data_IF_349924210108
#
_entry.id   IF_349924210108
#
_cell.length_a   1.000
_cell.length_b   1.000
_cell.length_c   1.000
_cell.angle_alpha   90.00
_cell.angle_beta   90.00
_cell.angle_gamma   90.00
#
_symmetry.space_group_name_H-M   'P 1'
#
loop_
_entity.id
_entity.type
_entity.pdbx_description
1 polymer ?
#
# COMPACT_ATOMS: atom_id res chain seq x y z
N UNK A 1 -28.59 1.96 2.50
CA UNK A 1 -27.46 1.44 3.15
C UNK A 1 -26.78 0.01 2.56
N UNK A 2 -25.89 0.19 2.02
CA UNK A 2 -24.94 -0.84 0.76
C UNK A 2 -23.72 -1.36 1.78
N UNK A 3 -24.26 -2.38 2.28
CA UNK A 3 -24.07 -3.48 2.92
C UNK A 3 -22.28 -3.47 2.90
N UNK A 4 -21.49 -3.25 3.43
CA UNK A 4 -20.20 -3.01 3.37
C UNK A 4 -19.26 -4.40 4.05
N UNK A 5 -20.05 -5.20 4.13
CA UNK A 5 -19.78 -6.88 4.23
C UNK A 5 -19.07 -7.38 2.91
N UNK A 6 -17.68 -8.15 3.55
CA UNK A 6 -17.05 -8.57 2.00
C UNK A 6 -18.34 -9.66 1.38
N UNK A 7 -18.77 -9.55 0.06
CA UNK A 7 -20.09 -10.25 -0.58
C UNK A 7 -19.33 -11.62 -0.37
N UNK A 8 -20.17 -12.51 0.31
CA UNK A 8 -19.95 -13.99 0.29
C UNK A 8 -20.02 -14.30 -1.35
N UNK A 9 -19.52 -15.40 -2.26
CA UNK A 9 -19.17 -15.60 -3.26
C UNK A 9 -20.49 -16.58 -3.26
N UNK A 10 -20.68 -16.36 -4.56
CA UNK A 10 -22.16 -17.17 -5.15
C UNK A 10 -22.17 -18.32 -5.34
N UNK A 11 -23.27 -18.87 -4.44
CA UNK A 11 -23.33 -20.06 -4.40
C UNK A 11 -23.09 -21.14 -5.13
N UNK A 12 -22.13 -22.37 -5.25
CA UNK A 12 -21.76 -23.30 -5.92
C UNK A 12 -20.29 -22.73 -7.05
N UNK A 13 -20.07 -21.54 -6.89
CA UNK A 13 -18.79 -20.84 -7.30
C UNK A 13 -17.63 -21.60 -6.72
N UNK A 14 -16.73 -21.72 -7.52
CA UNK A 14 -15.25 -22.33 -7.17
C UNK A 14 -14.24 -21.11 -6.38
N UNK A 15 -13.72 -21.02 -5.36
CA UNK A 15 -12.76 -20.56 -4.92
C UNK A 15 -11.80 -21.14 -4.68
N UNK A 16 -10.66 -20.29 -5.61
CA UNK A 16 -9.53 -20.34 -5.73
C UNK A 16 -8.26 -19.61 -4.79
N UNK A 17 -7.27 -20.11 -4.84
CA UNK A 17 -6.02 -19.08 -4.19
C UNK A 17 -4.87 -18.91 -4.96
N UNK A 18 -3.76 -17.87 -4.88
CA UNK A 18 -3.05 -17.66 -5.55
C UNK A 18 -1.81 -16.90 -4.43
N UNK A 19 -0.89 -17.65 -3.61
CA UNK A 19 0.21 -17.41 -3.02
C UNK A 19 1.23 -16.81 -3.60
N UNK A 20 2.06 -15.33 -3.48
CA UNK A 20 2.87 -14.93 -4.23
C UNK A 20 4.40 -14.69 -3.29
N UNK A 21 5.19 -14.91 -4.58
CA UNK A 21 6.66 -14.81 -3.80
C UNK A 21 7.31 -13.39 -4.71
N UNK A 22 7.66 -12.44 -3.49
CA UNK A 22 8.52 -11.13 -4.73
C UNK A 22 10.02 -11.41 -4.77
N UNK A 23 10.60 -11.82 -5.98
CA UNK A 23 11.97 -12.19 -6.31
C UNK A 23 12.59 -12.52 -5.24
N UNK A 24 13.67 -11.90 -4.45
CA UNK A 24 14.18 -12.60 -3.37
C UNK A 24 14.16 -11.73 -2.10
N UNK A 25 12.94 -11.19 -2.05
CA UNK A 25 12.34 -11.00 -0.72
C UNK A 25 11.55 -12.81 0.23
N UNK A 26 12.22 -12.42 1.56
CA UNK A 26 11.40 -13.73 2.29
C UNK A 26 9.86 -13.50 2.43
N UNK A 27 9.62 -15.05 2.32
CA UNK A 27 8.47 -14.93 2.72
C UNK A 27 7.76 -14.44 4.15
N UNK A 28 6.47 -13.61 3.90
CA UNK A 28 5.88 -13.06 4.89
C UNK A 28 6.02 -13.82 6.40
N UNK A 29 6.20 -13.33 7.57
CA UNK A 29 6.22 -14.44 8.45
C UNK A 29 4.87 -14.87 9.05
N UNK A 30 4.08 -13.80 8.66
CA UNK A 30 2.25 -14.29 8.55
C UNK A 30 1.84 -15.27 7.71
N UNK A 31 0.93 -16.65 8.08
CA UNK A 31 0.78 -17.59 6.70
C UNK A 31 0.02 -16.74 6.07
N UNK A 32 0.18 -17.01 4.71
CA UNK A 32 -1.49 -16.67 3.83
C UNK A 32 -1.32 -14.84 3.67
N UNK A 33 0.05 -14.32 4.05
CA UNK A 33 0.02 -12.77 3.99
C UNK A 33 0.32 -12.68 2.65
N UNK A 34 0.59 -12.90 1.40
CA UNK A 34 0.61 -13.00 0.08
C UNK A 34 -0.49 -13.02 -0.71
N UNK A 35 -1.32 -14.28 0.10
CA UNK A 35 -1.91 -14.81 -0.66
C UNK A 35 -3.20 -13.76 -1.05
N UNK A 36 -3.48 -14.05 -2.36
CA UNK A 36 -4.89 -13.43 -3.46
C UNK A 36 -6.06 -14.45 -3.35
N UNK A 37 -7.18 -14.20 -2.88
CA UNK A 37 -8.46 -15.22 -3.01
C UNK A 37 -9.20 -15.18 -3.94
N UNK A 38 -9.99 -15.75 -5.26
CA UNK A 38 -10.23 -15.38 -6.13
C UNK A 38 -12.00 -16.14 -5.99
N UNK A 39 -13.28 -16.02 -6.50
CA UNK A 39 -13.75 -16.81 -7.04
C UNK A 39 -14.26 -16.18 -8.05
N UNK A 40 -14.43 -17.69 -9.35
CA UNK A 40 -14.66 -17.92 -10.33
C UNK A 40 -16.29 -17.82 -10.40
N UNK A 41 -16.70 -17.48 -11.61
CA UNK A 41 -17.80 -17.32 -12.29
C UNK A 41 -18.61 -18.59 -12.97
N UNK A 42 -18.26 -19.74 -12.07
CA UNK A 42 -18.92 -21.18 -12.87
C UNK A 42 -20.23 -20.76 -13.45
N UNK A 43 -20.91 -20.10 -12.61
CA UNK A 43 -22.35 -19.65 -13.21
C UNK A 43 -22.80 -19.27 -13.92
N UNK A 44 -22.11 -18.75 -14.70
CA UNK A 44 -21.87 -17.70 -15.81
C UNK A 44 -20.91 -17.91 -17.23
N UNK A 45 -19.82 -18.54 -16.58
CA UNK A 45 -18.72 -19.20 -17.73
C UNK A 45 -18.05 -20.02 -17.12
N UNK A 46 -18.79 -21.41 -17.20
CA UNK A 46 -18.57 -22.40 -16.72
C UNK A 46 -17.22 -23.24 -17.14
N UNK A 47 -17.03 -22.56 -18.60
CA UNK A 47 -15.45 -23.38 -18.99
C UNK A 47 -14.60 -22.48 -19.03
N UNK A 48 -14.55 -21.14 -18.56
CA UNK A 48 -13.29 -19.90 -18.27
C UNK A 48 -13.23 -20.40 -16.85
N UNK A 49 -13.96 -20.72 -16.07
CA UNK A 49 -13.97 -21.09 -14.59
C UNK A 49 -13.75 -22.37 -14.18
N UNK A 50 -13.58 -23.21 -15.03
CA UNK A 50 -13.19 -24.46 -14.86
C UNK A 50 -11.55 -24.36 -15.53
N UNK A 51 -11.05 -24.09 -16.72
CA UNK A 51 -9.99 -24.13 -17.38
C UNK A 51 -9.05 -23.27 -15.86
N UNK A 52 -9.18 -22.34 -15.35
CA UNK A 52 -8.85 -21.41 -14.27
C UNK A 52 -8.33 -22.30 -13.04
N UNK A 53 -9.60 -22.79 -12.39
CA UNK A 53 -9.93 -23.84 -11.62
C UNK A 53 -8.89 -24.90 -11.59
N UNK A 54 -8.79 -25.80 -12.80
CA UNK A 54 -7.82 -26.68 -12.96
C UNK A 54 -6.35 -26.32 -13.00
N UNK A 55 -6.25 -25.28 -13.59
CA UNK A 55 -5.10 -24.52 -13.49
C UNK A 55 -4.25 -24.33 -12.31
N UNK A 56 -5.39 -23.84 -11.60
CA UNK A 56 -4.87 -23.79 -10.24
C UNK A 56 -4.08 -25.00 -9.46
N UNK A 57 -5.31 -26.51 -9.61
CA UNK A 57 -5.08 -27.26 -8.40
C UNK A 57 -4.72 -29.11 -9.52
N UNK A 58 -4.25 -28.73 -11.08
CA UNK A 58 -3.91 -29.79 -11.66
C UNK A 58 -2.18 -30.03 -11.14
N UNK A 59 -2.39 -31.41 -10.67
CA UNK A 59 -0.81 -31.87 -10.10
C UNK A 59 0.55 -32.03 -11.17
N UNK A 60 1.28 -31.44 -10.97
CA UNK A 60 2.64 -31.54 -11.67
C UNK A 60 3.05 -32.43 -12.95
N UNK A 61 2.70 -33.94 -12.46
CA UNK A 61 2.41 -35.27 -13.66
C UNK A 61 1.52 -34.79 -14.78
N UNK A 62 0.32 -33.54 -14.72
CA UNK A 62 -0.30 -33.17 -15.96
C UNK A 62 0.20 -32.29 -16.58
N UNK A 63 0.87 -32.47 -17.69
CA UNK A 63 1.82 -31.45 -18.73
C UNK A 63 0.49 -31.36 -20.13
N UNK A 64 0.96 -29.59 -20.29
CA UNK A 64 0.55 -29.20 -21.77
C UNK A 64 1.41 -29.67 -22.87
N UNK A 65 1.15 -29.67 -23.82
CA UNK A 65 1.34 -30.13 -25.17
C UNK A 65 2.62 -29.47 -25.80
N UNK A 66 3.63 -28.45 -24.63
CA UNK A 66 4.83 -28.17 -24.58
C UNK A 66 5.90 -28.75 -23.57
N UNK A 67 5.20 -29.79 -22.92
CA UNK A 67 5.34 -30.76 -21.59
C UNK A 67 6.27 -29.71 -20.34
N UNK A 68 5.72 -28.79 -20.20
CA UNK A 68 5.48 -28.24 -18.91
C UNK A 68 4.45 -28.63 -18.22
N UNK A 69 4.79 -28.70 -16.93
CA UNK A 69 3.29 -28.74 -16.48
C UNK A 69 2.30 -27.54 -16.42
N UNK A 70 1.09 -27.94 -16.90
CA UNK A 70 -0.04 -27.52 -17.04
C UNK A 70 -1.21 -27.05 -15.67
N UNK A 71 -0.44 -25.72 -15.12
CA UNK A 71 -0.71 -25.54 -13.56
C UNK A 71 0.29 -23.67 -13.29
N UNK A 72 -0.74 -23.42 -13.11
CA UNK A 72 -0.05 -21.84 -12.55
C UNK A 72 1.25 -21.91 -11.43
N UNK A 73 1.28 -23.08 -10.70
CA UNK A 73 2.60 -23.10 -9.96
C UNK A 73 3.75 -22.52 -10.57
N UNK A 74 4.36 -21.55 -10.41
CA UNK A 74 6.13 -21.55 -10.57
C UNK A 74 5.87 -20.34 -11.83
N UNK A 75 4.27 -20.18 -12.33
CA UNK A 75 4.27 -19.10 -13.18
C UNK A 75 4.14 -17.47 -12.48
N UNK A 76 4.31 -16.54 -13.45
CA UNK A 76 5.08 -15.13 -12.81
C UNK A 76 3.85 -14.16 -13.92
N UNK A 77 3.43 -12.99 -13.10
CA UNK A 77 2.99 -11.75 -13.51
C UNK A 77 4.00 -11.27 -13.84
N UNK A 78 4.07 -11.63 -15.52
CA UNK A 78 5.09 -10.68 -16.84
C UNK A 78 5.06 -9.80 -16.93
N UNK A 79 3.51 -8.64 -17.25
CA UNK A 79 3.19 -8.08 -17.11
C UNK A 79 2.57 -7.39 -16.34
N UNK A 80 2.52 -5.71 -15.68
CA UNK A 80 2.34 -4.90 -14.85
C UNK A 80 2.09 -3.53 -15.42
N UNK A 81 0.78 -3.08 -15.35
CA UNK A 81 0.20 -1.54 -15.74
C UNK A 81 0.05 -1.21 -14.24
N UNK A 82 0.74 -0.09 -13.80
CA UNK A 82 -0.07 1.05 -12.71
C UNK A 82 -1.30 1.63 -13.35
N UNK A 83 -1.95 1.05 -12.57
CA UNK A 83 -3.66 1.58 -13.03
C UNK A 83 -4.05 1.46 -13.87
N UNK A 84 -3.70 0.17 -13.83
CA UNK A 84 -4.83 -0.88 -15.29
C UNK A 84 -5.33 -1.93 -14.70
N UNK A 85 -3.86 -3.01 -14.92
CA UNK A 85 -4.23 -4.30 -14.35
C UNK A 85 -2.82 -4.86 -14.14
N UNK A 86 -2.83 -6.15 -13.09
CA UNK A 86 -1.55 -7.29 -13.23
C UNK A 86 -2.13 -8.18 -14.22
N UNK A 87 -0.72 -8.76 -15.43
CA UNK A 87 -1.24 -10.28 -16.00
C UNK A 87 -0.18 -11.07 -16.03
N UNK A 88 -0.88 -11.91 -15.91
CA UNK A 88 -0.31 -13.65 -15.35
C UNK A 88 -0.61 -14.66 -16.44
N UNK A 89 -0.10 -15.97 -16.21
CA UNK A 89 -0.21 -16.99 -16.27
C UNK A 89 -0.06 -17.65 -17.49
N UNK A 90 1.30 -17.28 -17.85
CA UNK A 90 2.11 -17.86 -19.41
C UNK A 90 2.96 -18.85 -18.57
N UNK A 91 2.81 -20.16 -17.99
CA UNK A 91 3.72 -20.96 -17.06
C UNK A 91 4.30 -21.66 -18.21
N UNK A 92 4.60 -21.38 -20.31
CA UNK A 92 4.82 -22.04 -20.62
C UNK A 92 6.45 -21.23 -21.27
N UNK A 93 6.07 -19.82 -21.20
CA UNK A 93 7.57 -18.71 -21.62
C UNK A 93 8.09 -17.89 -20.47
N UNK A 94 6.84 -17.55 -19.81
CA UNK A 94 6.78 -16.40 -18.84
C UNK A 94 6.79 -15.27 -19.65
N UNK A 95 6.49 -15.17 -20.71
CA UNK A 95 6.67 -13.40 -21.53
C UNK A 95 5.48 -12.89 -22.22
N UNK A 96 4.48 -13.88 -22.32
CA UNK A 96 3.09 -13.40 -22.68
C UNK A 96 2.84 -13.77 -24.33
N UNK A 97 3.63 -14.54 -24.12
CA UNK A 97 3.85 -15.33 -25.94
C UNK A 97 3.32 -16.63 -26.03
N UNK A 98 3.56 -17.22 -24.88
CA UNK A 98 2.90 -18.50 -24.56
C UNK A 98 1.63 -18.81 -23.99
N UNK A 99 1.21 -20.22 -23.21
CA UNK A 99 0.65 -20.35 -22.17
C UNK A 99 -0.59 -21.32 -23.45
N UNK A 100 -1.34 -22.28 -22.60
CA UNK A 100 -2.37 -23.26 -23.01
C UNK A 100 -3.60 -23.43 -21.84
N UNK A 101 -4.47 -23.72 -22.52
CA UNK A 101 -5.46 -24.21 -21.46
C UNK A 101 -5.53 -25.32 -21.03
N UNK A 102 -6.47 -25.80 -20.57
CA UNK A 102 -7.06 -27.46 -20.17
C UNK A 102 -7.57 -28.33 -21.55
N UNK A 103 -8.27 -27.32 -22.16
CA UNK A 103 -9.06 -27.97 -23.42
C UNK A 103 -8.19 -27.95 -25.01
N UNK A 104 -6.73 -27.54 -24.60
CA UNK A 104 -5.86 -27.37 -25.71
C UNK A 104 -5.24 -25.57 -26.04
N UNK A 105 -4.98 -25.65 -27.27
CA UNK A 105 -3.67 -24.24 -27.18
C UNK A 105 -4.83 -23.03 -26.60
N UNK A 106 -6.11 -23.38 -27.26
CA UNK A 106 -6.84 -22.06 -27.14
C UNK A 106 -8.50 -22.67 -26.98
N UNK A 107 -9.15 -21.53 -26.42
CA UNK A 107 -10.87 -21.78 -26.28
C UNK A 107 -11.73 -20.41 -26.98
N UNK A 108 -12.96 -20.85 -27.21
CA UNK A 108 -13.79 -19.54 -27.72
C UNK A 108 -14.12 -18.54 -26.29
N UNK A 109 -14.21 -17.54 -26.52
CA UNK A 109 -14.85 -16.48 -25.39
C UNK A 109 -16.65 -16.84 -25.29
N UNK A 110 -17.08 -17.35 -24.15
CA UNK A 110 -18.36 -17.48 -23.35
C UNK A 110 -19.03 -16.34 -23.37
N UNK A 111 -18.86 -15.61 -22.46
CA UNK A 111 -19.60 -14.32 -22.04
C UNK A 111 -18.76 -13.03 -21.87
N UNK A 112 -19.14 -12.19 -22.96
CA UNK A 112 -18.70 -10.84 -22.83
C UNK A 112 -19.53 -9.84 -22.43
N UNK A 113 -20.34 -9.99 -21.89
CA UNK A 113 -21.19 -8.81 -21.56
C UNK A 113 -20.86 -7.99 -20.23
N UNK A 114 -20.23 -9.20 -19.51
CA UNK A 114 -19.20 -9.06 -18.26
C UNK A 114 -18.73 -7.74 -18.26
N UNK A 115 -18.94 -6.61 -17.55
CA UNK A 115 -17.83 -5.28 -17.36
C UNK A 115 -16.72 -5.42 -16.62
N UNK A 116 -16.01 -4.32 -17.20
CA UNK A 116 -14.41 -4.00 -16.29
C UNK A 116 -14.88 -2.60 -15.32
N UNK A 117 -16.18 -2.41 -14.68
CA UNK A 117 -16.22 -1.06 -14.05
C UNK A 117 -15.72 -1.11 -13.06
N UNK A 118 -14.93 -1.95 -12.27
CA UNK A 118 -14.88 -1.90 -10.76
C UNK A 118 -13.11 -2.67 -10.77
N UNK A 119 -12.10 -2.40 -9.64
CA UNK A 119 -10.47 -2.85 -9.71
C UNK A 119 -11.35 -4.31 -8.91
N UNK A 120 -10.37 -4.91 -9.09
CA UNK A 120 -10.28 -6.51 -8.45
C UNK A 120 -11.08 -7.26 -9.31
N UNK A 121 -11.11 -7.08 -10.50
CA UNK A 121 -12.25 -8.36 -11.41
C UNK A 121 -11.04 -9.31 -12.15
N UNK A 122 -11.16 -10.42 -12.44
CA UNK A 122 -10.06 -11.38 -12.72
C UNK A 122 -11.16 -11.79 -14.30
N UNK A 123 -10.33 -11.12 -15.47
CA UNK A 123 -10.40 -11.20 -16.74
C UNK A 123 -9.21 -12.12 -17.46
N UNK A 124 -10.03 -13.05 -18.73
CA UNK A 124 -9.03 -13.51 -19.94
C UNK A 124 -8.18 -12.89 -20.43
N UNK A 125 -6.91 -13.08 -20.28
CA UNK A 125 -5.96 -12.08 -21.76
C UNK A 125 -6.45 -13.13 -22.96
N UNK A 126 -6.46 -12.64 -23.76
CA UNK A 126 -6.08 -12.82 -25.41
C UNK A 126 -5.85 -12.44 -26.57
N UNK A 127 -5.64 -13.14 -27.32
CA UNK A 127 -4.44 -12.18 -28.73
C UNK A 127 -5.71 -12.04 -30.43
N UNK A 128 -7.51 -12.11 -29.29
CA UNK A 128 -8.04 -11.90 -30.59
C UNK A 128 -9.45 -12.25 -29.85
N UNK A 129 -10.89 -12.73 -30.81
CA UNK A 129 -11.63 -13.09 -30.79
C UNK A 129 -11.91 -14.85 -30.43
N UNK A 130 -12.17 -15.48 -29.47
CA UNK A 130 -11.61 -16.85 -29.17
C UNK A 130 -10.42 -17.91 -29.19
N UNK A 131 -9.64 -16.80 -28.67
CA UNK A 131 -8.33 -17.15 -28.25
C UNK A 131 -7.84 -17.13 -26.91
N UNK A 132 -8.38 -17.43 -26.02
CA UNK A 132 -8.20 -17.99 -24.82
C UNK A 132 -7.78 -18.79 -24.36
N UNK A 133 -6.59 -18.55 -23.59
CA UNK A 133 -5.84 -19.80 -23.17
C UNK A 133 -5.55 -19.86 -21.62
N UNK A 134 -4.34 -19.86 -21.10
CA UNK A 134 -4.24 -20.19 -19.67
C UNK A 134 -3.91 -18.33 -19.09
N UNK A 135 -3.45 -17.38 -19.89
CA UNK A 135 -3.50 -15.69 -19.22
C UNK A 135 -4.52 -15.41 -19.22
N UNK A 136 -4.37 -14.72 -17.88
CA UNK A 136 -5.41 -14.07 -17.28
C UNK A 136 -4.82 -12.23 -16.66
N UNK A 137 -5.66 -11.45 -16.18
CA UNK A 137 -5.39 -9.99 -15.41
C UNK A 137 -6.27 -10.01 -14.50
N UNK A 138 -5.50 -9.24 -13.73
CA UNK A 138 -6.63 -8.66 -12.19
C UNK A 138 -7.09 -7.42 -12.65
N UNK A 139 -7.76 -6.78 -12.66
CA UNK A 139 -7.67 -5.23 -12.99
C UNK A 139 -7.50 -4.61 -11.81
N UNK A 140 -7.05 -3.38 -11.85
CA UNK A 140 -6.29 -2.40 -10.48
C UNK A 140 -7.45 -0.99 -10.33
N UNK A 141 -8.30 -0.76 -11.64
CA UNK A 141 -9.09 0.21 -11.94
C UNK A 141 -10.32 -0.16 -12.45
N UNK A 142 -11.26 0.53 -13.05
CA UNK A 142 -12.22 0.48 -13.75
C UNK A 142 -11.50 0.08 -15.67
N UNK A 143 -11.92 -0.42 -16.24
CA UNK A 143 -10.77 -0.64 -17.69
C UNK A 143 -12.08 -1.07 -18.67
N UNK A 144 -13.17 0.06 -19.05
CA UNK A 144 -14.30 0.20 -19.57
C UNK A 144 -13.57 -0.46 -21.28
N UNK A 145 -12.18 0.15 -21.75
CA UNK A 145 -12.19 -0.48 -23.22
C UNK A 145 -11.91 -1.87 -23.45
N UNK A 146 -11.92 -2.65 -21.85
CA UNK A 146 -11.97 -3.91 -22.60
C UNK A 146 -13.01 -4.99 -22.39
N UNK A 147 -14.17 -4.18 -22.26
CA UNK A 147 -15.57 -4.39 -22.09
C UNK A 147 -16.15 -5.20 -23.82
N UNK A 148 -16.33 -6.20 -23.79
CA UNK A 148 -17.13 -7.01 -25.00
C UNK A 148 -15.32 -7.44 -26.13
N UNK A 149 -14.20 -7.66 -25.02
CA UNK A 149 -13.54 -8.49 -25.77
C UNK A 149 -12.71 -9.42 -25.24
N UNK A 150 -12.48 -9.16 -23.75
CA UNK A 150 -12.14 -10.48 -22.65
C UNK A 150 -13.51 -10.27 -21.79
N UNK A 151 -13.10 -11.60 -21.45
CA UNK A 151 -14.15 -12.73 -20.42
C UNK A 151 -13.98 -12.02 -19.39
N UNK A 152 -14.72 -11.39 -18.29
CA UNK A 152 -14.44 -11.70 -17.26
C UNK A 152 -15.47 -12.93 -16.15
N UNK A 153 -14.35 -13.48 -15.46
CA UNK A 153 -14.52 -15.17 -15.18
C UNK A 153 -14.53 -14.48 -13.83
N UNK A 154 -14.33 -13.72 -12.93
CA UNK A 154 -14.02 -13.78 -11.38
C UNK A 154 -13.98 -12.27 -10.88
N UNK A 155 -13.68 -12.76 -9.50
CA UNK A 155 -13.28 -11.31 -8.64
C UNK A 155 -12.26 -11.57 -7.52
N UNK A 156 -11.88 -10.99 -6.64
CA UNK A 156 -10.77 -11.26 -5.80
C UNK A 156 -11.67 -10.97 -4.57
N UNK A 157 -11.90 -11.96 -3.66
CA UNK A 157 -12.43 -11.97 -2.41
C UNK A 157 -11.41 -11.62 -1.12
N UNK A 158 -10.41 -11.88 -0.76
CA UNK A 158 -9.26 -11.16 -0.25
C UNK A 158 -8.05 -11.50 -1.06
N UNK A 159 -6.93 -10.53 -0.20
CA UNK A 159 -5.57 -10.06 -0.63
C UNK A 159 -5.42 -9.26 -1.45
N UNK A 160 -6.59 -8.02 -1.73
CA UNK A 160 -6.44 -6.85 -2.81
C UNK A 160 -5.25 -6.06 -2.54
N UNK A 161 -4.37 -5.85 -0.91
CA UNK A 161 -3.55 -5.50 -0.81
C UNK A 161 -2.07 -5.86 -1.46
N UNK A 162 -2.40 -7.40 -1.69
CA UNK A 162 -1.52 -8.00 -2.33
C UNK A 162 -1.48 -8.07 -3.96
N UNK A 163 -2.42 -7.83 -4.58
CA UNK A 163 -2.48 -7.48 -5.37
C UNK A 163 -2.14 -6.05 -6.22
N UNK A 164 -2.37 -5.06 -4.69
CA UNK A 164 -1.88 -3.49 -5.11
C UNK A 164 -0.14 -3.41 -4.59
N UNK A 165 0.16 -4.50 -4.40
CA UNK A 165 1.40 -4.59 -4.17
C UNK A 165 2.11 -5.25 -5.35
N UNK A 166 1.45 -5.54 -6.23
CA UNK A 166 2.12 -6.25 -7.58
C UNK A 166 2.18 -5.29 -8.30
N UNK A 167 0.93 -4.28 -8.20
CA UNK A 167 0.94 -2.91 -9.03
C UNK A 167 1.87 -2.19 -8.61
N UNK A 168 1.90 -2.23 -7.74
CA UNK A 168 3.38 -1.26 -7.47
C UNK A 168 4.92 -1.57 -7.37
N UNK A 169 4.87 -2.68 -7.79
CA UNK A 169 6.60 -3.27 -8.24
C UNK A 169 6.96 -2.49 -9.43
N UNK A 170 7.87 -2.60 -9.35
CA UNK A 170 9.11 -1.82 -10.50
C UNK A 170 8.96 -2.40 -11.63
N UNK A 171 8.65 -1.47 -12.86
CA UNK A 171 8.52 -2.43 -13.91
C UNK A 171 9.95 -1.82 -15.24
N UNK A 172 10.25 -2.81 -16.18
CA UNK A 172 11.21 -2.50 -17.07
C UNK A 172 10.16 -1.61 -18.07
N UNK A 173 11.27 -1.27 -19.33
CA UNK A 173 10.41 -0.37 -20.63
C UNK A 173 9.87 -0.78 -21.15
N UNK A 174 8.93 -2.50 -20.64
CA UNK A 174 8.07 -3.47 -21.44
C UNK A 174 7.09 -3.86 -20.24
N UNK A 175 6.86 -2.87 -19.20
CA UNK A 175 6.07 -3.14 -18.61
C UNK A 175 6.32 -4.55 -17.48
N UNK A 176 7.22 -5.18 -17.96
CA UNK A 176 7.78 -6.52 -17.20
C UNK A 176 8.42 -6.11 -15.54
N UNK A 177 8.13 -6.68 -14.71
CA UNK A 177 8.78 -6.40 -13.38
C UNK A 177 10.24 -6.87 -13.18
N UNK A 178 10.99 -5.89 -12.53
CA UNK A 178 12.41 -6.25 -12.65
C UNK A 178 12.60 -7.60 -11.41
N UNK A 179 12.09 -7.41 -10.71
CA UNK A 179 11.82 -8.66 -9.88
C UNK A 179 10.14 -9.36 -10.26
N UNK A 180 10.98 -10.63 -10.36
CA UNK A 180 9.94 -11.73 -10.83
C UNK A 180 9.18 -11.57 -9.44
N UNK A 181 7.66 -11.64 -9.91
CA UNK A 181 6.49 -12.03 -8.92
C UNK A 181 6.23 -12.95 -9.28
N UNK A 182 6.12 -14.24 -8.43
CA UNK A 182 5.69 -15.80 -9.13
C UNK A 182 4.61 -16.15 -8.05
N UNK A 183 3.93 -16.71 -8.74
CA UNK A 183 2.90 -17.69 -7.77
C UNK A 183 3.59 -19.33 -7.46
N UNK A 184 3.95 -19.22 -5.80
CA UNK A 184 4.28 -20.07 -5.39
C UNK A 184 3.38 -21.10 -4.52
N UNK A 185 2.35 -20.80 -4.56
CA UNK A 185 1.37 -21.94 -4.72
C UNK A 185 -0.03 -21.49 -5.01
N UNK A 186 -1.09 -22.47 -5.31
CA UNK A 186 -2.33 -22.43 -6.09
C UNK A 186 -2.70 -23.46 -5.42
N UNK A 187 -4.33 -23.44 -5.47
CA UNK A 187 -4.99 -24.37 -5.36
C UNK A 187 -6.66 -24.10 -5.45
N UNK A 188 -7.49 -25.04 -4.75
CA UNK A 188 -8.77 -24.21 -4.40
C UNK A 188 -8.99 -24.50 -2.67
N UNK A 189 -10.06 -24.03 -2.19
CA UNK A 189 -10.71 -24.12 -0.67
C UNK A 189 -12.30 -25.16 -1.19
N UNK A 190 -11.91 -25.93 0.05
CA UNK A 190 -13.51 -26.97 -0.39
C UNK A 190 -14.20 -26.38 0.42
N UNK A 191 -15.42 -26.29 0.31
CA UNK A 191 -16.84 -26.42 0.55
C UNK A 191 -17.07 -25.82 1.76
N UNK A 192 -16.75 -26.14 2.94
CA UNK A 192 -16.36 -26.04 3.96
C UNK A 192 -15.33 -25.01 4.54
N UNK A 193 -14.38 -24.43 3.96
CA UNK A 193 -13.68 -23.27 4.00
C UNK A 193 -14.17 -22.38 3.10
N UNK A 194 -14.99 -22.75 1.93
CA UNK A 194 -15.70 -21.43 1.71
C UNK A 194 -16.57 -21.10 2.58
N UNK A 195 -17.49 -21.88 3.10
CA UNK A 195 -18.58 -21.66 3.89
C UNK A 195 -17.86 -20.77 5.32
N UNK A 196 -16.92 -21.08 5.68
CA UNK A 196 -16.50 -20.68 7.39
C UNK A 196 -15.63 -19.49 6.17
N UNK A 197 -15.51 -18.88 5.49
CA UNK A 197 -14.28 -18.03 4.73
C UNK A 197 -13.20 -17.97 5.11
N UNK A 198 -12.99 -19.44 5.29
CA UNK A 198 -11.63 -19.73 6.08
C UNK A 198 -10.46 -19.51 4.99
N UNK A 199 -9.67 -18.58 4.55
CA UNK A 199 -8.72 -18.78 3.94
C UNK A 199 -7.54 -18.52 3.80
N UNK A 200 -7.41 -18.92 4.79
CA UNK A 200 -5.74 -19.30 5.77
C UNK A 200 -4.87 -18.22 5.46
N UNK A 201 -5.42 -17.04 5.74
CA UNK A 201 -4.62 -15.71 6.05
C UNK A 201 -4.47 -15.46 7.47
N UNK A 202 -3.65 -15.70 7.98
CA UNK A 202 -3.68 -15.77 9.20
C UNK A 202 -3.81 -13.57 9.88
N UNK A 203 -4.36 -13.57 10.75
CA UNK A 203 -4.82 -12.20 10.98
C UNK A 203 -3.88 -11.69 11.30
N UNK A 204 -3.82 -9.63 10.83
CA UNK A 204 -2.78 -9.40 11.33
C UNK A 204 -2.72 -9.01 13.06
N UNK A 205 -1.59 -9.15 13.56
CA UNK A 205 -1.14 -9.30 15.09
C UNK A 205 -1.50 -7.95 16.00
N UNK A 206 -1.60 -7.01 15.37
CA UNK A 206 -2.09 -5.71 15.67
C UNK A 206 -3.44 -5.33 15.51
N UNK A 207 -4.49 -6.31 15.21
CA UNK A 207 -5.88 -6.40 15.13
C UNK A 207 -6.68 -5.22 13.99
N UNK A 208 -5.47 -5.09 13.35
CA UNK A 208 -6.01 -4.23 12.19
C UNK A 208 -6.83 -5.06 11.05
N UNK A 209 -8.00 -4.31 10.57
CA UNK A 209 -9.17 -5.19 9.61
C UNK A 209 -9.24 -4.45 8.68
N UNK A 210 -8.80 -3.34 8.87
CA UNK A 210 -8.98 -2.41 6.98
C UNK A 210 -7.97 -2.57 6.08
N UNK A 211 -8.39 -2.03 4.91
CA UNK A 211 -7.37 -2.45 3.66
C UNK A 211 -6.05 -1.53 3.60
N UNK A 212 -5.39 -2.04 3.05
CA UNK A 212 -4.41 -0.92 2.86
C UNK A 212 -4.25 0.44 2.44
N UNK A 213 -5.21 0.25 1.36
CA UNK A 213 -5.47 1.79 0.32
C UNK A 213 -7.47 2.06 0.67
N UNK A 214 -7.60 3.32 1.23
CA UNK A 214 -9.03 3.83 1.46
C UNK A 214 -9.87 3.15 0.58
N UNK A 215 -9.48 3.38 -0.78
CA UNK A 215 -10.59 3.84 -2.37
C UNK A 215 -10.87 1.98 -2.43
N UNK A 216 -10.11 0.98 -1.57
CA UNK A 216 -10.53 -0.49 -2.02
C UNK A 216 -11.45 -1.23 -0.80
N UNK A 217 -11.64 -0.05 0.34
CA UNK A 217 -12.02 -0.19 1.75
C UNK A 217 -14.00 -0.71 1.64
N UNK A 218 -14.35 1.03 0.69
CA UNK A 218 -15.72 1.00 0.72
C UNK A 218 -16.13 2.38 -0.27
N UNK A 219 -17.31 1.84 -1.36
CA UNK A 219 -17.47 2.61 -2.03
C UNK A 219 -18.33 3.97 -1.51
N UNK A 220 -18.55 3.97 -0.06
CA UNK A 220 -19.36 5.21 0.64
C UNK A 220 -18.19 6.17 1.01
N UNK A 221 -16.62 5.72 1.01
CA UNK A 221 -16.08 6.07 2.22
C UNK A 221 -15.84 7.87 1.43
N UNK A 222 -15.31 7.68 0.34
CA UNK A 222 -14.82 9.00 -0.20
C UNK A 222 -15.95 9.66 -0.01
N UNK A 223 -17.58 9.76 0.05
CA UNK A 223 -18.44 11.13 0.51
C UNK A 223 -18.46 10.70 2.06
N UNK A 224 -17.94 10.12 2.74
CA UNK A 224 -18.43 9.77 4.59
C UNK A 224 -16.72 10.38 4.78
N UNK A 225 -16.38 11.51 5.61
CA UNK A 225 -15.63 12.19 6.39
C UNK A 225 -15.61 11.78 7.90
N UNK A 226 -16.73 11.13 8.37
CA UNK A 226 -16.69 10.74 9.56
C UNK A 226 -16.11 9.34 9.30
N UNK A 227 -16.44 8.36 8.71
CA UNK A 227 -16.18 6.65 8.95
C UNK A 227 -14.55 7.13 8.49
N UNK A 228 -13.92 7.92 7.93
CA UNK A 228 -12.36 8.02 7.76
C UNK A 228 -12.14 8.25 8.73
N UNK A 229 -12.54 9.41 9.57
CA UNK A 229 -12.04 10.06 10.54
C UNK A 229 -11.94 8.84 11.65
N UNK A 230 -12.74 8.02 11.55
CA UNK A 230 -12.93 7.27 12.55
C UNK A 230 -11.66 5.96 12.31
N UNK A 231 -11.68 5.21 11.29
CA UNK A 231 -11.01 4.24 10.57
C UNK A 231 -9.43 4.72 10.77
N UNK A 232 -8.94 6.11 10.78
CA UNK A 232 -7.92 6.58 10.85
C UNK A 232 -7.06 6.87 12.69
N UNK A 233 -8.50 6.88 13.17
CA UNK A 233 -8.48 7.06 14.37
C UNK A 233 -8.00 5.48 15.20
N UNK A 234 -8.51 4.26 14.88
CA UNK A 234 -8.28 3.09 14.70
C UNK A 234 -6.99 3.20 14.50
N UNK A 235 -6.30 2.93 13.19
CA UNK A 235 -5.54 2.96 12.81
C UNK A 235 -3.98 3.48 13.57
N UNK A 236 -3.98 4.72 14.21
CA UNK A 236 -3.41 5.97 14.93
C UNK A 236 -3.14 5.09 16.58
N UNK A 237 -4.18 4.65 17.04
CA UNK A 237 -4.22 4.04 18.18
C UNK A 237 -3.20 3.08 18.14
N UNK A 238 -3.49 1.74 17.07
CA UNK A 238 -2.38 0.98 16.95
C UNK A 238 -1.42 1.30 16.31
N UNK A 239 -0.79 2.11 16.23
CA UNK A 239 0.23 2.85 15.78
C UNK A 239 1.10 2.87 17.16
N UNK A 240 -0.16 3.92 17.57
CA UNK A 240 1.01 4.34 19.17
C UNK A 240 1.07 2.86 19.83
N UNK A 241 0.42 1.94 19.82
CA UNK A 241 0.42 1.02 20.92
C UNK A 241 1.89 0.14 20.31
N UNK A 242 2.24 0.01 19.20
CA UNK A 242 2.99 -0.49 18.31
C UNK A 242 4.35 0.52 19.00
N UNK A 243 4.51 1.98 19.11
CA UNK A 243 5.40 2.84 18.95
C UNK A 243 5.87 2.71 20.82
N UNK A 244 4.97 2.54 21.48
CA UNK A 244 5.30 2.61 22.76
C UNK A 244 6.14 1.28 23.02
N UNK A 245 5.89 0.20 22.21
CA UNK A 245 6.79 -1.08 22.42
C UNK A 245 7.88 -0.69 22.05
N UNK A 246 8.38 -0.07 21.30
CA UNK A 246 9.54 0.38 20.44
C UNK A 246 9.49 -0.29 18.78
N UNK A 247 8.55 -1.06 18.65
CA UNK A 247 8.14 -1.99 16.92
C UNK A 247 7.88 -0.19 16.40
N UNK A 248 8.54 0.32 15.84
CA UNK A 248 8.90 1.54 14.99
C UNK A 248 8.47 1.11 13.59
N UNK A 249 9.17 -0.12 13.00
CA UNK A 249 8.45 -0.57 11.73
C UNK A 249 7.07 -0.86 11.62
N UNK A 250 6.48 -1.47 12.50
CA UNK A 250 4.71 -1.28 12.43
C UNK A 250 4.23 -0.06 12.51
N UNK A 251 4.65 1.00 14.38
CA UNK A 251 3.70 1.86 14.74
C UNK A 251 4.39 2.68 12.78
N UNK A 252 5.85 2.89 11.69
CA UNK A 252 5.72 3.60 10.69
C UNK A 252 4.69 3.16 10.03
N UNK A 253 4.60 2.19 9.96
CA UNK A 253 3.38 1.42 8.73
C UNK A 253 1.98 1.89 8.69
N UNK A 254 1.61 1.78 10.30
CA UNK A 254 0.24 1.87 10.42
C UNK A 254 -0.60 3.51 10.40
N UNK A 255 1.05 4.38 10.74
CA UNK A 255 0.93 5.95 10.75
C UNK A 255 0.61 6.61 8.89
N UNK A 256 1.44 5.77 8.36
CA UNK A 256 1.21 5.54 7.38
C UNK A 256 -0.09 5.74 6.56
N UNK A 257 -0.27 4.40 6.50
CA UNK A 257 -2.09 3.92 6.69
C UNK A 257 -3.05 4.96 7.41
N UNK A 258 -2.56 5.52 8.47
CA UNK A 258 -3.95 6.46 8.95
C UNK A 258 -3.85 7.92 7.92
N UNK A 259 -2.27 8.13 7.55
CA UNK A 259 -2.71 8.76 6.64
C UNK A 259 -2.89 9.10 5.34
N UNK A 260 -2.95 7.98 4.67
CA UNK A 260 -3.62 7.59 3.40
C UNK A 260 -5.45 8.22 3.64
N UNK A 261 -6.04 6.91 4.65
CA UNK A 261 -7.33 7.56 5.02
C UNK A 261 -7.44 9.17 5.22
N UNK A 262 -6.31 9.82 5.90
CA UNK A 262 -6.83 11.05 5.78
C UNK A 262 -6.88 11.74 4.60
N UNK A 263 -6.31 11.49 4.03
CA UNK A 263 -5.69 11.72 2.63
C UNK A 263 -6.96 11.64 1.65
N UNK A 264 -7.93 10.86 1.77
CA UNK A 264 -9.41 10.74 0.89
C UNK A 264 -9.82 12.07 0.83
N UNK A 265 -10.34 12.53 2.19
CA UNK A 265 -10.62 14.25 1.99
C UNK A 265 -9.35 15.13 2.06
N UNK A 266 -8.83 15.48 1.04
CA UNK A 266 -8.04 16.85 0.72
C UNK A 266 -8.22 18.30 1.28
N UNK A 267 -10.09 17.93 0.96
CA UNK A 267 -10.63 19.34 1.34
C UNK A 267 -12.12 19.10 2.00
N UNK A 268 -12.37 18.90 2.93
CA UNK A 268 -13.90 18.60 3.38
C UNK A 268 -14.69 19.77 3.31
N UNK A 269 -16.19 18.90 2.88
CA UNK A 269 -17.10 19.90 2.54
C UNK A 269 -18.01 20.79 3.40
N UNK A 270 -18.09 22.35 2.85
CA UNK A 270 -18.21 23.20 3.47
C UNK A 270 -19.37 22.89 4.42
N UNK A 271 -19.92 21.88 4.13
CA UNK A 271 -21.59 21.18 4.96
C UNK A 271 -21.18 20.19 6.52
N UNK A 272 -19.21 20.44 6.52
CA UNK A 272 -19.29 19.38 7.61
C UNK A 272 -19.37 20.16 8.94
N UNK A 273 -19.96 19.49 9.90
CA UNK A 273 -19.76 20.26 11.22
C UNK A 273 -18.45 20.54 11.42
N UNK A 274 -18.40 22.01 12.60
CA UNK A 274 -16.90 22.23 12.92
C UNK A 274 -16.04 21.55 13.41
N UNK A 275 -16.81 20.69 14.60
CA UNK A 275 -16.52 19.99 15.29
C UNK A 275 -15.75 18.56 14.82
N UNK A 276 -15.86 17.87 13.39
CA UNK A 276 -15.62 16.69 12.85
C UNK A 276 -14.14 17.52 12.05
N UNK A 277 -14.87 18.86 11.33
CA UNK A 277 -13.32 19.64 10.67
C UNK A 277 -12.08 19.45 12.13
N UNK A 278 -12.33 19.97 13.45
CA UNK A 278 -11.42 20.37 14.05
C UNK A 278 -10.54 19.11 14.33
N UNK A 279 -11.65 17.92 14.68
CA UNK A 279 -11.03 16.36 14.93
C UNK A 279 -9.94 16.08 13.61
N UNK A 280 -10.42 16.13 12.92
CA UNK A 280 -10.05 15.84 11.52
C UNK A 280 -8.29 16.54 11.43
N UNK A 281 -8.95 17.53 11.41
CA UNK A 281 -7.53 18.63 11.32
C UNK A 281 -6.60 18.11 12.42
N UNK A 282 -6.92 17.87 14.03
CA UNK A 282 -6.23 17.65 14.88
C UNK A 282 -5.60 16.41 14.91
N UNK A 283 -6.01 15.45 14.35
CA UNK A 283 -5.71 13.90 13.93
C UNK A 283 -4.95 13.83 12.77
N UNK A 284 -4.48 14.24 12.00
CA UNK A 284 -3.89 14.68 10.64
C UNK A 284 -2.39 15.39 10.83
N UNK A 285 -2.44 16.13 12.03
CA UNK A 285 -1.71 16.80 12.30
C UNK A 285 -0.42 15.67 13.64
N UNK A 286 -1.60 15.71 14.70
CA UNK A 286 -0.68 14.84 15.22
C UNK A 286 -0.42 13.28 14.86
N UNK A 287 -0.76 12.65 13.92
CA UNK A 287 -0.24 11.69 13.44
C UNK A 287 0.91 12.18 12.21
N UNK A 288 0.99 12.88 11.41
CA UNK A 288 1.86 13.54 10.91
C UNK A 288 3.83 13.93 11.85
N UNK A 289 2.68 14.37 12.84
CA UNK A 289 4.02 14.81 13.88
C UNK A 289 4.31 13.24 14.48
N UNK A 290 3.76 12.45 15.01
CA UNK A 290 4.48 11.11 15.75
C UNK A 290 5.29 10.38 14.20
N UNK A 291 4.71 10.13 13.17
CA UNK A 291 5.01 9.50 12.22
C UNK A 291 6.74 10.38 12.07
N UNK A 292 6.80 11.57 11.98
CA UNK A 292 8.27 12.27 11.60
C UNK A 292 8.70 11.74 12.95
N UNK A 293 8.70 11.49 14.00
CA UNK A 293 9.21 11.07 15.32
C UNK A 293 9.76 9.23 14.69
N UNK A 294 8.58 8.89 14.59
CA UNK A 294 9.21 7.54 14.42
C UNK A 294 10.10 7.14 13.11
N UNK A 295 10.25 7.89 12.12
CA UNK A 295 10.72 7.78 10.98
C UNK A 295 12.42 8.05 11.16
N UNK A 296 11.92 8.87 12.55
CA UNK A 296 14.09 9.16 12.71
C UNK A 296 14.03 8.02 14.25
N UNK A 297 13.21 7.06 14.43
CA UNK A 297 13.30 6.06 15.54
C UNK A 297 14.04 4.80 14.81
N UNK A 298 13.11 4.74 13.79
CA UNK A 298 13.41 3.47 12.83
C UNK A 298 14.84 3.45 12.68
N UNK A 299 15.05 1.69 12.58
CA UNK A 299 16.65 1.32 12.02
C UNK A 299 16.49 0.80 10.62
N UNK A 300 16.73 1.42 9.67
CA UNK A 300 17.83 2.80 9.87
C UNK A 300 16.44 3.56 9.84
N UNK A 301 17.46 4.98 10.29
CA UNK A 301 16.56 6.10 10.26
C UNK A 301 15.94 6.58 9.23
N UNK A 302 14.95 6.91 8.66
CA UNK A 302 14.20 7.55 7.46
C UNK A 302 13.68 8.65 7.43
N UNK A 303 15.25 10.32 7.13
CA UNK A 303 15.11 10.97 7.35
C UNK A 303 13.95 11.94 6.23
N UNK A 304 14.07 11.09 5.14
CA UNK A 304 13.24 11.79 3.83
C UNK A 304 11.92 11.75 4.34
N UNK A 305 11.52 10.47 4.76
CA UNK A 305 9.81 10.51 5.28
C UNK A 305 9.98 11.70 6.64
N UNK A 306 10.68 11.73 8.08
CA UNK A 306 10.61 12.63 8.75
C UNK A 306 10.40 14.25 8.24
N UNK A 307 11.18 14.29 7.16
CA UNK A 307 11.35 15.59 6.21
C UNK A 307 10.23 15.52 6.27
N UNK A 308 9.74 14.94 5.02
CA UNK A 308 8.00 15.45 4.72
C UNK A 308 6.94 15.59 5.47
N UNK A 309 6.65 14.99 6.38
CA UNK A 309 5.68 15.14 7.38
C UNK A 309 5.52 15.87 8.68
N UNK A 310 6.72 16.13 8.62
CA UNK A 310 7.18 17.81 9.66
C UNK A 310 7.17 19.04 8.39
N UNK A 311 7.31 19.10 7.54
CA UNK A 311 7.43 19.69 6.41
C UNK A 311 5.56 20.15 6.43
N UNK A 312 5.33 18.92 5.75
CA UNK A 312 3.79 19.53 5.85
C UNK A 312 2.63 19.91 7.39
N UNK A 313 3.69 19.05 8.38
CA UNK A 313 3.01 19.87 9.65
C UNK A 313 3.15 21.78 9.86
N UNK A 314 4.60 22.03 9.51
CA UNK A 314 4.77 23.31 9.89
C UNK A 314 4.18 23.79 8.39
N UNK A 315 3.64 23.88 7.60
CA UNK A 315 2.99 24.54 6.24
C UNK A 315 2.01 24.31 7.07
N UNK A 316 1.14 23.53 7.45
CA UNK A 316 -0.55 23.40 8.24
C UNK A 316 -0.70 24.37 9.36
N UNK A 317 0.35 24.47 10.38
CA UNK A 317 0.45 25.25 11.27
C UNK A 317 1.15 26.65 10.87
N UNK A 318 1.78 26.89 9.94
CA UNK A 318 1.71 28.34 9.63
C UNK A 318 1.00 29.12 8.64
N UNK A 319 -0.30 28.36 8.13
CA UNK A 319 -1.54 28.92 7.17
C UNK A 319 -1.95 29.81 8.02
N UNK A 320 -2.65 30.98 7.19
CA UNK A 320 -3.71 31.61 7.73
C UNK A 320 -4.67 31.57 7.98
N UNK A 321 -5.22 29.96 7.48
CA UNK A 321 -6.13 29.17 8.15
C UNK A 321 -6.30 28.82 9.85
N UNK A 322 -4.74 28.73 9.78
CA UNK A 322 -4.89 28.10 11.44
C UNK A 322 -5.30 29.07 12.55
N UNK A 323 -5.19 29.91 12.53
CA UNK A 323 -5.31 31.00 13.19
C UNK A 323 -6.99 31.30 13.40
N UNK A 324 -7.66 31.07 14.14
CA UNK A 324 -8.84 31.35 14.06
C UNK A 324 -8.82 32.61 15.08
N UNK A 325 -9.99 33.35 14.80
CA UNK A 325 -9.80 34.54 15.50
C UNK A 325 -10.54 34.49 16.51
N UNK A 326 -10.94 33.56 16.91
CA UNK A 326 -11.32 32.88 18.20
C UNK A 326 -10.87 32.22 19.07
N UNK A 327 -9.21 32.00 18.76
CA UNK A 327 -8.62 30.48 19.48
C UNK A 327 -8.55 31.25 20.65
N UNK A 328 -8.22 30.44 21.42
CA UNK A 328 -7.97 30.82 22.85
C UNK A 328 -6.37 30.51 23.40
N UNK A 329 -5.95 31.13 24.38
CA UNK A 329 -4.69 30.91 24.89
C UNK A 329 -4.20 29.91 24.62
N UNK A 330 -4.62 28.49 25.24
CA UNK A 330 -4.22 26.97 25.12
C UNK A 330 -3.93 27.18 24.06
N UNK A 331 -5.19 27.32 22.78
CA UNK A 331 -4.71 26.71 22.01
C UNK A 331 -3.87 27.15 21.00
N UNK A 332 -3.44 28.55 21.46
CA UNK A 332 -2.26 29.18 20.90
C UNK A 332 -1.18 28.71 21.15
N UNK A 333 -1.06 28.51 22.24
CA UNK A 333 -0.08 27.41 23.09
C UNK A 333 0.58 26.16 22.41
N UNK A 334 -0.79 25.54 22.58
CA UNK A 334 -0.51 24.07 21.63
C UNK A 334 -0.26 24.27 20.32
N UNK A 335 -0.60 25.04 19.56
CA UNK A 335 0.08 25.53 18.39
C UNK A 335 1.39 25.94 18.31
N UNK A 336 1.57 26.90 19.02
CA UNK A 336 2.87 27.20 19.26
C UNK A 336 4.68 26.15 19.34
N UNK A 337 3.73 25.04 20.24
CA UNK A 337 4.16 23.89 20.92
C UNK A 337 4.86 22.97 20.07
N UNK A 338 3.48 22.55 18.85
CA UNK A 338 3.17 21.51 17.73
C UNK A 338 4.06 22.06 16.81
N UNK A 339 4.37 23.78 16.52
CA UNK A 339 4.92 24.16 15.74
C UNK A 339 6.92 23.90 15.91
N UNK A 340 7.11 23.88 17.20
CA UNK A 340 8.50 23.65 17.84
C UNK A 340 8.80 22.49 17.54
N UNK A 341 7.99 21.51 18.11
CA UNK A 341 8.17 20.00 17.76
C UNK A 341 8.38 19.61 16.09
N UNK A 342 7.77 20.53 15.29
CA UNK A 342 7.99 19.97 13.84
C UNK A 342 9.14 20.66 13.67
N UNK A 343 9.68 21.80 13.94
CA UNK A 343 11.20 22.13 13.61
C UNK A 343 12.26 21.32 14.09
N UNK A 344 11.99 21.09 15.38
CA UNK A 344 12.54 20.21 15.75
C UNK A 344 13.51 18.72 15.46
N UNK A 345 12.02 18.32 15.25
CA UNK A 345 12.40 16.88 14.31
C UNK A 345 12.55 17.20 12.89
N UNK A 346 12.12 17.72 11.75
CA UNK A 346 12.47 18.10 10.72
C UNK A 346 14.31 18.95 10.50
N UNK A 347 14.91 19.53 11.67
CA UNK A 347 16.46 19.49 12.35
C UNK A 347 16.70 18.13 11.98
N UNK A 348 16.33 17.52 13.03
CA UNK A 348 17.01 16.14 13.72
C UNK A 348 17.43 14.85 12.30
N UNK A 349 16.34 15.31 11.65
CA UNK A 349 16.32 14.30 10.12
C UNK A 349 16.98 14.89 8.75
N UNK A 350 17.18 16.40 8.99
CA UNK A 350 18.42 16.98 8.46
C UNK A 350 19.73 16.64 8.73
N UNK A 351 19.91 16.89 10.24
CA UNK A 351 20.91 15.93 10.52
C UNK A 351 21.47 14.77 10.59
N UNK A 352 20.65 14.02 10.29
CA UNK A 352 20.74 12.41 9.97
C UNK A 352 21.05 12.68 8.51
N UNK A 353 20.74 13.31 7.48
CA UNK A 353 20.53 13.60 5.96
C UNK A 353 22.04 14.40 5.84
N UNK A 354 23.21 14.73 6.61
CA UNK A 354 24.27 15.77 6.82
C UNK A 354 23.68 17.17 6.04
N UNK A 355 22.78 17.46 6.31
CA UNK A 355 22.60 19.21 5.74
C UNK A 355 22.18 19.93 7.03
N UNK A 356 23.52 20.05 7.80
CA UNK A 356 23.41 21.14 8.54
C UNK A 356 22.73 22.39 8.76
N UNK A 357 23.10 23.33 7.75
CA UNK A 357 22.54 24.20 7.51
C UNK A 357 21.31 24.25 7.39
N UNK A 358 20.60 23.63 7.24
CA UNK A 358 19.10 23.37 7.17
C UNK A 358 18.60 22.89 8.91
N UNK A 359 19.50 22.06 8.88
CA UNK A 359 19.54 21.52 10.65
C UNK A 359 19.12 22.54 11.56
N UNK A 360 20.17 23.81 11.41
CA UNK A 360 20.92 25.00 12.35
C UNK A 360 19.31 25.99 12.07
N UNK A 361 18.85 25.98 10.93
CA UNK A 361 17.60 27.33 10.49
C UNK A 361 16.61 26.53 11.18
N UNK A 362 16.75 25.64 11.16
CA UNK A 362 14.88 24.18 11.78
C UNK A 362 15.01 24.62 13.56
N UNK A 363 16.71 24.42 14.23
CA UNK A 363 16.65 24.34 15.43
C UNK A 363 16.51 25.82 15.96
N UNK A 364 16.89 27.14 14.82
CA UNK A 364 16.73 28.70 15.85
C UNK A 364 15.41 28.40 15.71
N UNK A 365 14.67 28.17 14.55
CA UNK A 365 13.10 28.17 14.61
C UNK A 365 12.59 28.07 16.06
N UNK A 366 13.11 26.58 16.19
CA UNK A 366 12.20 25.39 17.35
C UNK A 366 12.94 26.28 18.50
N UNK A 367 14.05 26.92 18.77
CA UNK A 367 14.58 27.43 19.63
C UNK A 367 13.76 28.91 20.24
N UNK A 368 13.42 29.78 19.12
CA UNK A 368 12.23 31.04 18.99
C UNK A 368 10.80 31.05 19.45
N UNK A 369 10.87 29.49 19.22
CA UNK A 369 9.43 29.18 19.54
C UNK A 369 9.39 28.14 21.02
N UNK A 370 9.87 27.86 21.62
CA UNK A 370 10.37 26.98 22.81
C UNK A 370 11.47 27.25 23.11
N UNK A 371 11.79 29.00 24.01
CA UNK A 371 13.30 29.00 24.34
C UNK A 371 13.79 28.13 25.66
N UNK A 372 13.13 27.18 26.05
CA UNK A 372 13.79 26.81 27.08
C UNK A 372 13.72 25.20 27.07
N UNK A 373 12.89 24.34 25.84
CA UNK A 373 13.43 23.23 25.60
C UNK A 373 14.75 22.48 25.40
N UNK A 374 15.35 22.32 26.89
CA UNK A 374 16.32 21.61 26.78
C UNK A 374 16.90 20.65 25.88
N UNK A 375 15.74 19.90 24.57
CA UNK A 375 16.41 18.91 23.79
C UNK A 375 17.17 20.14 22.52
N UNK A 376 16.34 21.42 22.68
CA UNK A 376 16.78 22.43 20.93
C UNK A 376 17.84 22.53 21.64
N UNK A 377 18.08 22.92 23.06
CA UNK A 377 19.42 23.50 22.92
C UNK A 377 20.87 22.97 23.15
N UNK A 378 20.20 21.34 23.58
CA UNK A 378 21.26 20.40 23.73
C UNK A 378 21.38 20.27 21.85
N UNK A 379 20.50 19.67 20.99
CA UNK A 379 21.07 19.42 19.60
C UNK A 379 21.71 20.74 19.14
N UNK A 380 20.98 21.82 19.22
CA UNK A 380 22.15 23.06 18.76
C UNK A 380 23.53 23.38 19.49
N UNK A 381 23.78 22.98 20.50
CA UNK A 381 24.88 22.71 20.60
C UNK A 381 25.82 22.09 19.86
N UNK A 382 25.49 20.61 20.16
CA UNK A 382 25.53 19.27 19.13
C UNK A 382 26.23 19.70 18.10
N UNK A 383 25.45 20.73 16.91
CA UNK A 383 25.65 20.77 15.76
C UNK A 383 27.09 21.84 15.47
N UNK A 384 26.87 22.81 16.13
CA UNK A 384 27.91 24.22 16.29
C UNK A 384 28.84 22.80 16.61
N UNK A 385 29.04 22.46 17.30
CA UNK A 385 30.55 21.34 17.44
C UNK A 385 30.71 20.81 16.29
N UNK A 386 29.86 20.12 16.04
CA UNK A 386 29.78 19.20 14.68
C UNK A 386 30.43 20.16 13.37
N UNK A 387 29.79 21.07 13.01
CA UNK A 387 29.88 22.29 11.60
C UNK A 387 31.27 22.80 11.71
N UNK A 388 31.84 23.20 13.84
CA UNK A 388 33.17 23.53 13.85
C UNK A 388 33.88 22.41 13.91
N UNK A 389 33.94 21.42 13.69
CA UNK A 389 34.66 19.94 13.39
C UNK A 389 35.25 19.88 11.73
N UNK A 390 33.95 19.80 11.26
CA UNK A 390 33.83 19.50 9.68
C UNK A 390 34.84 20.55 9.53
N UNK A 391 34.56 22.23 9.42
CA UNK A 391 35.83 23.07 9.25
C UNK A 391 36.97 22.69 9.79
N UNK A 392 37.27 22.66 10.82
CA UNK A 392 38.49 22.30 11.14
C UNK A 392 39.33 21.04 10.22
N UNK A 393 38.43 19.77 10.29
CA UNK A 393 38.95 18.68 9.27
C UNK A 393 39.12 19.23 8.03
N UNK A 394 38.54 20.19 7.28
CA UNK A 394 38.28 20.35 5.54
C UNK A 394 39.75 21.21 5.97
N UNK A 395 40.13 22.14 6.82
CA UNK A 395 41.53 23.12 6.76
C UNK A 395 42.76 22.46 6.82
N UNK A 396 42.47 20.93 7.90
CA UNK A 396 43.56 20.03 7.87
C UNK A 396 43.66 19.13 6.43
N UNK A 397 42.75 19.02 5.64
CA UNK A 397 42.50 18.58 4.33
C UNK A 397 43.25 19.38 3.23
N UNK A 398 43.16 20.23 3.56
CA UNK A 398 43.76 21.45 2.38
C UNK A 398 45.09 21.63 2.95
N UNK A 399 45.27 22.04 4.29
CA UNK A 399 46.84 22.05 4.31
C UNK A 399 47.98 20.92 3.91
N UNK A 400 47.33 19.65 3.51
CA UNK A 400 48.02 18.53 3.32
C UNK A 400 47.96 18.14 1.90
N UNK A 401 47.07 19.27 1.00
CA UNK A 401 47.28 19.24 -0.64
C UNK A 401 48.22 20.04 -1.20
N UNK A 402 48.80 20.98 0.22
CA UNK A 402 49.77 21.83 -0.55
C UNK A 402 50.97 21.99 0.40
N UNK A 403 51.73 21.01 1.21
CA UNK A 403 52.54 20.96 1.87
C UNK A 403 53.20 19.42 1.21
#
# INVERSE_FOLDING_TARGET
MVDSSPTAPTPGNPVVYLDLAFGAEPAPARAGANRIVLELYAHTVPKTAENFRALCTNPPSKLASTGQPLSFLGSIFHRVIPKFMIQGGDFTRGDGTGGESIYGEKFDDEDLTGKHDQPFLLSMANAGPGTNGSQFFITTVPTPHLDGKHVVFGRVLAGKGVVRRVEGVKTTGGDRPVEDVRIAGCGQFDDAQVEERSWGIEADPTGDTYEEYPDDESPTLETDPQATLDIATALKTIANTAFSRSDYTTASTKYQKALRYLALHPVLPDTTPATLTAAYTALKLSTQLNLSLCALKTTPPQPALAITHATAAIAFLTSPRAGSWDADAAAESKMTSDLAKAHYRRALAYVASKQDERAESDLVRAKELMPDDAGVKKELAALVKRKEARVRAQRKAYSKMFA
#
